data_IF_506840594599
#
_entry.id   IF_506840594599
#
_cell.length_a   1.000
_cell.length_b   1.000
_cell.length_c   1.000
_cell.angle_alpha   90.00
_cell.angle_beta   90.00
_cell.angle_gamma   90.00
#
_symmetry.space_group_name_H-M   'P 1'
#
loop_
_entity.id
_entity.type
_entity.pdbx_description
1 polymer ?
#
# COMPACT_ATOMS: atom_id res chain seq x y z
N UNK A 1 -16.25 12.97 12.10
CA UNK A 1 -16.62 13.07 10.90
C UNK A 1 -15.81 12.35 10.03
N UNK A 2 -14.12 12.04 9.14
CA UNK A 2 -13.64 11.81 8.77
C UNK A 2 -14.10 10.21 8.47
N UNK A 3 -14.03 9.55 9.11
CA UNK A 3 -14.46 8.10 9.69
C UNK A 3 -15.27 7.93 8.71
N UNK A 4 -16.90 8.60 9.03
CA UNK A 4 -18.11 8.63 8.18
C UNK A 4 -18.36 9.09 6.93
N UNK A 5 -17.36 9.49 6.26
CA UNK A 5 -16.69 9.96 4.77
C UNK A 5 -16.85 8.92 4.77
N UNK A 6 -15.18 8.40 4.86
CA UNK A 6 -14.53 6.90 4.41
C UNK A 6 -15.90 6.21 4.48
N UNK A 7 -16.25 5.71 5.69
CA UNK A 7 -17.39 4.48 5.42
C UNK A 7 -18.47 5.07 3.89
N UNK A 8 -18.97 5.97 4.00
CA UNK A 8 -19.57 6.01 2.84
C UNK A 8 -19.18 6.18 1.55
N UNK A 9 -18.16 6.70 1.14
CA UNK A 9 -17.09 6.17 0.31
C UNK A 9 -16.69 5.04 0.05
N UNK A 10 -16.93 4.34 0.92
CA UNK A 10 -16.04 2.86 0.96
C UNK A 10 -17.80 2.03 0.27
N UNK A 11 -18.95 2.69 0.93
CA UNK A 11 -19.89 1.81 0.74
C UNK A 11 -20.51 2.37 -0.77
N UNK A 12 -20.44 3.41 -1.47
CA UNK A 12 -20.28 3.84 -2.76
C UNK A 12 -19.48 2.51 -3.57
N UNK A 13 -18.08 2.48 -3.35
CA UNK A 13 -17.38 2.42 -4.43
C UNK A 13 -17.66 0.91 -4.32
N UNK A 14 -18.03 -0.10 -3.23
CA UNK A 14 -18.47 -1.43 -2.98
C UNK A 14 -19.77 -1.81 -3.51
N UNK A 15 -20.33 -0.93 -3.66
CA UNK A 15 -21.98 -1.29 -4.88
C UNK A 15 -21.89 -1.03 -5.87
N UNK A 16 -20.99 0.04 -6.62
CA UNK A 16 -20.28 -0.15 -7.73
C UNK A 16 -19.41 -1.70 -8.04
N UNK A 17 -18.79 -1.30 -7.30
CA UNK A 17 -17.77 -2.46 -7.74
C UNK A 17 -18.50 -4.09 -7.78
N UNK A 18 -19.92 -4.50 -6.81
CA UNK A 18 -20.71 -5.40 -7.10
C UNK A 18 -21.73 -5.03 -8.14
N UNK A 19 -22.12 -4.02 -8.67
CA UNK A 19 -23.10 -4.09 -9.84
C UNK A 19 -21.88 -4.23 -11.40
N UNK A 20 -20.92 -3.93 -11.05
CA UNK A 20 -19.90 -4.62 -12.22
C UNK A 20 -19.64 -5.78 -12.24
N UNK A 21 -19.47 -6.71 -10.96
CA UNK A 21 -18.95 -7.86 -11.33
C UNK A 21 -20.28 -8.58 -11.22
N UNK A 22 -21.78 -8.14 -11.21
CA UNK A 22 -22.79 -8.44 -11.78
C UNK A 22 -23.23 -8.55 -13.53
N UNK A 23 -22.24 -7.26 -14.33
CA UNK A 23 -22.77 -7.07 -15.46
C UNK A 23 -21.18 -7.80 -16.46
N UNK A 24 -20.22 -7.65 -15.57
CA UNK A 24 -18.74 -8.91 -16.49
C UNK A 24 -18.88 -10.53 -16.09
N UNK A 25 -20.10 -10.99 -15.54
CA UNK A 25 -20.43 -11.96 -15.17
C UNK A 25 -19.44 -12.69 -14.32
N UNK A 26 -18.51 -11.94 -13.67
CA UNK A 26 -17.38 -12.02 -12.79
C UNK A 26 -17.71 -12.85 -11.43
N UNK A 27 -17.62 -14.35 -11.20
CA UNK A 27 -18.21 -14.40 -9.71
C UNK A 27 -16.87 -14.52 -8.58
N UNK A 28 -17.16 -13.75 -7.43
CA UNK A 28 -16.12 -14.09 -6.14
C UNK A 28 -15.71 -15.63 -6.48
N UNK A 29 -14.15 -15.63 -6.86
CA UNK A 29 -13.43 -16.66 -6.42
C UNK A 29 -12.71 -16.83 -5.00
N UNK A 30 -12.31 -18.40 -4.89
CA UNK A 30 -11.74 -18.87 -3.61
C UNK A 30 -10.55 -17.66 -3.12
N UNK A 31 -9.61 -17.15 -4.09
CA UNK A 31 -8.57 -16.15 -4.22
C UNK A 31 -9.29 -14.84 -3.59
N UNK A 32 -10.22 -14.38 -3.56
CA UNK A 32 -10.82 -13.43 -2.28
C UNK A 32 -10.23 -13.46 -1.01
N UNK A 33 -10.54 -14.39 -0.80
CA UNK A 33 -9.84 -15.44 0.79
C UNK A 33 -8.42 -14.92 0.98
N UNK A 34 -7.37 -14.54 -0.23
CA UNK A 34 -5.83 -13.62 0.23
C UNK A 34 -6.09 -11.75 0.26
N UNK A 35 -7.49 -11.51 -0.04
CA UNK A 35 -7.76 -10.19 0.11
C UNK A 35 -7.15 -9.56 2.05
N UNK A 36 -7.51 -10.19 2.71
CA UNK A 36 -6.82 -10.04 4.03
C UNK A 36 -5.57 -9.91 4.00
N UNK A 37 -4.88 -10.87 3.61
CA UNK A 37 -3.34 -11.31 3.24
C UNK A 37 -2.44 -9.73 2.90
N UNK A 38 -3.12 -9.23 1.94
CA UNK A 38 -2.62 -7.87 0.93
C UNK A 38 -2.82 -7.07 1.75
N UNK A 39 -4.50 -6.73 2.55
CA UNK A 39 -4.65 -5.49 3.34
C UNK A 39 -4.04 -5.79 4.52
N UNK A 40 -3.15 -6.66 4.94
CA UNK A 40 -2.50 -6.37 6.38
C UNK A 40 -1.27 -5.97 5.57
N UNK A 41 -0.28 -6.47 4.89
CA UNK A 41 0.60 -6.06 4.01
C UNK A 41 0.44 -4.58 3.68
N UNK A 42 -0.02 -4.12 2.86
CA UNK A 42 -0.56 -2.45 3.22
C UNK A 42 -0.53 -1.76 4.15
N UNK A 43 -0.92 -2.70 5.34
CA UNK A 43 -1.30 -2.10 6.67
C UNK A 43 0.25 -1.89 7.00
N UNK A 44 0.86 -2.41 6.85
CA UNK A 44 1.97 -2.87 7.85
C UNK A 44 3.42 -1.70 6.66
N UNK A 45 2.85 -1.85 5.44
CA UNK A 45 3.58 -0.76 4.04
C UNK A 45 3.30 0.49 4.85
N UNK A 46 2.48 0.95 5.11
CA UNK A 46 1.31 2.25 5.88
C UNK A 46 2.16 2.71 7.45
N UNK A 47 1.89 1.65 8.11
CA UNK A 47 2.57 1.57 9.74
C UNK A 47 4.04 2.04 9.55
N UNK A 48 4.76 1.13 8.40
CA UNK A 48 6.67 1.50 8.65
C UNK A 48 6.81 2.79 8.10
N UNK A 49 6.21 3.35 6.98
CA UNK A 49 6.32 4.41 6.39
C UNK A 49 5.72 5.93 7.31
N UNK A 50 4.94 5.61 7.73
CA UNK A 50 3.77 6.51 9.41
C UNK A 50 5.31 6.58 9.94
N UNK A 51 5.85 5.52 10.59
CA UNK A 51 6.07 5.92 11.90
C UNK A 51 7.84 6.53 11.28
N UNK A 52 8.39 5.85 10.48
CA UNK A 52 9.41 6.83 9.75
C UNK A 52 8.77 8.41 9.60
N UNK A 53 8.10 8.26 8.84
CA UNK A 53 7.41 10.03 8.57
C UNK A 53 7.23 10.71 9.67
N UNK A 54 6.64 10.01 10.75
CA UNK A 54 5.99 10.90 12.13
C UNK A 54 7.43 11.55 12.85
N UNK A 55 8.04 10.20 12.77
CA UNK A 55 9.77 10.99 13.33
C UNK A 55 10.50 12.25 13.07
N UNK A 56 10.38 12.23 11.70
CA UNK A 56 10.70 13.58 10.89
C UNK A 56 10.03 14.78 11.16
N UNK A 57 8.49 14.48 11.20
CA UNK A 57 7.77 15.44 11.35
C UNK A 57 8.32 16.51 12.99
N UNK A 58 8.59 15.56 13.70
CA UNK A 58 9.13 16.07 14.91
C UNK A 58 10.19 16.97 14.92
N UNK A 59 11.17 16.49 14.30
CA UNK A 59 12.20 17.30 13.92
C UNK A 59 12.10 18.35 13.15
N UNK A 60 11.15 18.06 12.18
CA UNK A 60 11.02 19.12 11.01
C UNK A 60 9.57 19.40 10.51
N UNK A 61 8.86 20.74 11.55
CA UNK A 61 7.54 20.21 10.57
C UNK A 61 7.28 20.75 9.18
N UNK A 62 7.99 20.88 8.82
CA UNK A 62 7.72 21.80 7.43
C UNK A 62 7.05 19.99 6.51
N UNK A 63 7.85 19.05 7.25
CA UNK A 63 7.42 17.39 6.28
C UNK A 63 5.66 17.48 6.21
N UNK A 64 5.01 18.15 7.09
CA UNK A 64 2.94 18.10 6.96
C UNK A 64 2.97 18.48 6.13
N UNK A 65 3.32 19.46 5.14
CA UNK A 65 3.18 19.85 3.84
C UNK A 65 3.74 18.89 2.51
N UNK A 66 4.94 17.66 2.95
CA UNK A 66 5.22 17.48 2.19
C UNK A 66 4.54 15.75 2.13
N UNK A 67 4.02 15.44 3.12
CA UNK A 67 3.15 14.02 2.80
C UNK A 67 2.02 14.07 1.79
N UNK A 68 1.51 14.90 1.43
CA UNK A 68 0.21 14.87 0.60
C UNK A 68 0.61 14.92 -0.73
N UNK A 69 1.99 15.12 -0.84
CA UNK A 69 2.33 15.24 -2.36
C UNK A 69 3.39 14.74 -2.44
N UNK A 70 3.99 13.33 -1.86
CA UNK A 70 5.25 12.31 -1.75
C UNK A 70 3.84 11.28 -1.78
N UNK A 71 2.94 10.88 -1.04
CA UNK A 71 1.69 9.80 -0.79
C UNK A 71 0.69 10.41 -2.43
N UNK A 72 0.51 11.24 -2.81
CA UNK A 72 0.06 11.79 -4.63
C UNK A 72 0.98 11.08 -6.10
N UNK A 73 2.27 11.49 -5.61
CA UNK A 73 3.41 10.61 -6.15
C UNK A 73 3.31 9.72 -6.65
N UNK A 74 3.67 9.16 -5.09
CA UNK A 74 2.93 7.46 -4.64
C UNK A 74 2.19 6.60 -5.45
N UNK A 75 1.06 7.44 -5.87
CA UNK A 75 -0.19 6.82 -6.66
C UNK A 75 0.27 6.71 -8.07
N UNK A 76 1.40 7.51 -8.50
CA UNK A 76 1.46 7.76 -10.23
C UNK A 76 2.65 6.29 -10.22
N UNK A 77 3.48 6.51 -9.15
CA UNK A 77 5.21 5.27 -9.11
C UNK A 77 4.14 3.78 -9.20
N UNK A 78 3.06 3.70 -8.36
CA UNK A 78 2.22 2.36 -8.19
C UNK A 78 1.66 2.05 -9.06
N UNK A 79 1.79 0.55 -9.53
CA UNK A 79 0.98 0.17 -10.79
C UNK A 79 -0.80 0.27 -10.45
N UNK A 80 -1.20 1.93 -9.94
CA UNK A 80 -2.13 1.63 -9.84
C UNK A 80 -3.12 2.00 -11.57
N UNK A 81 -2.65 2.63 -12.46
CA UNK A 81 -2.89 2.85 -13.94
C UNK A 81 -2.58 1.98 -14.72
N UNK A 82 -1.61 1.69 -14.32
CA UNK A 82 -1.30 0.70 -15.73
C UNK A 82 -0.27 -0.78 -14.57
N UNK A 83 -0.66 -1.82 -15.76
CA UNK A 83 -0.27 -3.24 -15.07
C UNK A 83 1.19 -3.33 -15.14
N UNK A 84 1.50 -4.21 -14.30
CA UNK A 84 3.06 -4.61 -13.65
C UNK A 84 3.88 -5.22 -15.03
N UNK A 85 3.31 -5.80 -15.83
CA UNK A 85 3.37 -6.58 -17.04
C UNK A 85 3.91 -5.59 -18.45
N UNK A 86 3.49 -3.81 -17.91
CA UNK A 86 3.88 -3.51 -19.27
C UNK A 86 5.68 -2.69 -18.99
N UNK A 87 5.88 -3.03 -17.50
CA UNK A 87 7.30 -2.83 -17.10
C UNK A 87 8.38 -3.70 -17.64
N UNK A 88 9.31 -3.29 -18.53
CA UNK A 88 10.48 -3.97 -19.27
C UNK A 88 11.32 -4.95 -17.86
N UNK A 89 11.46 -5.95 -18.16
CA UNK A 89 11.99 -6.99 -17.75
C UNK A 89 13.05 -6.35 -16.29
N UNK A 90 13.83 -6.09 -17.52
CA UNK A 90 14.87 -5.20 -16.42
C UNK A 90 14.62 -4.07 -15.68
N UNK A 91 13.68 -3.59 -15.43
CA UNK A 91 12.85 -2.20 -14.04
C UNK A 91 11.96 -3.36 -13.50
N UNK A 92 11.53 -4.47 -13.55
CA UNK A 92 10.53 -5.08 -13.12
C UNK A 92 11.16 -5.08 -11.83
N UNK A 93 12.31 -5.47 -11.18
CA UNK A 93 13.24 -5.87 -9.58
C UNK A 93 12.87 -4.66 -8.87
N UNK A 94 13.36 -2.93 -9.80
CA UNK A 94 13.22 -2.01 -9.00
C UNK A 94 11.82 -1.80 -8.88
N UNK A 95 10.81 -2.02 -9.78
CA UNK A 95 9.11 -1.89 -9.59
C UNK A 95 8.76 -2.29 -8.07
N UNK A 96 9.12 -3.67 -8.43
CA UNK A 96 8.75 -4.39 -7.11
C UNK A 96 9.04 -3.92 -5.88
N UNK A 97 10.31 -3.20 -5.80
CA UNK A 97 10.92 -2.37 -4.32
C UNK A 97 9.42 -1.60 -4.00
N UNK A 98 8.85 -1.24 -5.05
CA UNK A 98 7.66 -0.54 -4.05
C UNK A 98 6.72 -1.23 -3.31
N UNK A 99 6.43 -1.16 -2.07
CA UNK A 99 5.66 -1.94 -1.07
C UNK A 99 4.24 -1.75 -1.35
N UNK A 100 3.90 -1.34 -2.09
CA UNK A 100 2.68 -1.23 -3.06
C UNK A 100 2.19 -2.02 -3.81
N UNK A 101 3.53 -2.23 -4.70
CA UNK A 101 2.84 -2.93 -5.93
C UNK A 101 2.30 -4.84 -5.77
N UNK A 102 2.73 -5.23 -4.97
CA UNK A 102 1.91 -6.64 -4.22
C UNK A 102 0.82 -6.42 -3.83
N UNK A 103 0.69 -5.36 -3.08
CA UNK A 103 -0.82 -4.85 -2.74
C UNK A 103 -1.79 -4.30 -3.75
N UNK A 104 -1.24 -4.09 -4.68
CA UNK A 104 -2.29 -3.87 -5.65
C UNK A 104 -2.91 -4.72 -7.02
N UNK A 105 -1.22 -5.40 -6.75
CA UNK A 105 -1.11 -6.55 -8.26
C UNK A 105 -2.10 -7.67 -6.86
N UNK A 106 -1.84 -8.03 -5.96
CA UNK A 106 -2.52 -8.73 -5.55
C UNK A 106 -4.16 -8.81 -4.93
N UNK A 107 -4.58 -7.15 -4.63
CA UNK A 107 -5.90 -7.01 -4.94
C UNK A 107 -6.85 -7.44 -6.14
N UNK A 108 -6.25 -6.78 -7.47
CA UNK A 108 -6.57 -7.18 -9.22
C UNK A 108 -6.40 -8.43 -8.87
N UNK A 109 -5.10 -9.39 -8.69
CA UNK A 109 -5.50 -10.86 -8.92
C UNK A 109 -6.74 -11.46 -8.02
N UNK A 110 -6.75 -11.02 -7.09
CA UNK A 110 -7.39 -11.45 -5.84
C UNK A 110 -8.99 -11.30 -6.46
N UNK A 111 -9.68 -9.77 -6.85
CA UNK A 111 -11.06 -9.79 -7.27
C UNK A 111 -11.36 -10.33 -8.74
N UNK A 112 -9.94 -10.08 -9.81
CA UNK A 112 -9.95 -11.28 -10.75
C UNK A 112 -9.71 -12.62 -10.95
N UNK A 113 -10.34 -13.41 -9.76
CA UNK A 113 -10.25 -14.42 -9.97
C UNK A 113 -9.10 -15.25 -10.61
N UNK A 114 -8.18 -15.19 -10.37
CA UNK A 114 -6.37 -15.44 -10.60
C UNK A 114 -5.98 -15.01 -12.33
N UNK A 115 -6.94 -14.43 -12.93
CA UNK A 115 -6.83 -14.51 -14.38
C UNK A 115 -5.55 -13.29 -14.65
N UNK A 116 -4.99 -12.76 -13.60
CA UNK A 116 -4.10 -11.50 -13.94
C UNK A 116 -2.61 -12.17 -13.64
N UNK A 117 -1.82 -11.78 -14.39
CA UNK A 117 -0.12 -11.84 -14.20
C UNK A 117 -0.04 -11.62 -12.70
N UNK A 118 0.66 -12.06 -11.89
CA UNK A 118 0.51 -12.31 -10.54
C UNK A 118 1.51 -12.64 -10.37
N UNK A 119 3.47 -12.58 -10.31
CA UNK A 119 4.67 -12.88 -9.69
C UNK A 119 4.13 -13.04 -8.27
N UNK A 120 5.13 -14.87 -7.54
CA UNK A 120 5.53 -14.73 -6.28
C UNK A 120 6.52 -14.09 -6.31
N UNK A 121 7.31 -13.62 -6.88
CA UNK A 121 8.42 -12.51 -6.94
C UNK A 121 8.25 -11.41 -6.24
N UNK A 122 7.10 -10.76 -6.66
CA UNK A 122 6.44 -9.70 -6.16
C UNK A 122 6.69 -9.48 -5.30
N UNK A 123 5.32 -10.29 -4.14
CA UNK A 123 5.17 -10.67 -3.21
C UNK A 123 6.13 -10.99 -2.17
N UNK A 124 7.48 -11.64 -2.27
CA UNK A 124 8.45 -11.72 -1.85
C UNK A 124 9.17 -10.70 -1.61
N UNK A 125 9.45 -10.18 -2.67
CA UNK A 125 10.34 -8.52 -2.86
C UNK A 125 9.48 -7.63 -1.61
N UNK A 126 8.03 -7.65 -1.97
CA UNK A 126 7.71 -6.21 -1.11
C UNK A 126 7.22 -6.65 0.30
N UNK A 127 6.93 -7.83 0.57
CA UNK A 127 6.97 -8.67 2.07
C UNK A 127 8.73 -8.08 2.88
N UNK A 128 9.71 -8.27 2.54
CA UNK A 128 10.80 -7.74 2.76
C UNK A 128 10.93 -6.53 2.70
N UNK A 129 10.49 -5.63 1.85
CA UNK A 129 11.33 -4.26 2.31
C UNK A 129 10.04 -3.76 2.89
N UNK A 130 8.71 -4.18 3.37
CA UNK A 130 7.76 -3.84 3.95
C UNK A 130 8.32 -4.06 5.55
N UNK A 131 9.07 -5.48 5.61
CA UNK A 131 9.45 -5.51 6.77
C UNK A 131 10.87 -5.25 7.55
N UNK A 132 11.82 -4.63 6.31
CA UNK A 132 12.70 -3.49 6.29
C UNK A 132 12.34 -2.32 6.45
N UNK A 133 11.00 -1.70 6.19
CA UNK A 133 10.79 -0.07 6.44
C UNK A 133 9.95 -0.47 7.73
N UNK A 134 9.47 -1.42 8.18
CA UNK A 134 8.61 -1.48 9.68
C UNK A 134 9.81 -1.44 10.60
N UNK A 135 10.81 -2.24 10.47
CA UNK A 135 11.98 -1.99 11.59
C UNK A 135 12.78 -1.03 11.36
N UNK A 136 13.18 -0.29 10.42
CA UNK A 136 13.72 1.30 10.37
C UNK A 136 12.92 2.54 10.45
N UNK A 137 11.88 2.04 10.67
CA UNK A 137 10.56 2.67 10.98
C UNK A 137 10.47 2.35 12.65
N UNK A 138 10.54 1.62 13.21
CA UNK A 138 10.91 1.14 14.19
C UNK A 138 11.81 2.13 15.18
N UNK A 139 12.88 1.69 14.94
CA UNK A 139 14.35 1.82 15.34
C UNK A 139 14.32 3.49 14.99
N UNK A 140 14.12 3.89 14.39
CA UNK A 140 14.14 5.56 14.33
C UNK A 140 13.33 5.93 14.69
N UNK A 141 11.95 6.01 14.68
CA UNK A 141 11.01 6.70 15.69
C UNK A 141 11.77 5.81 17.43
N UNK A 142 11.87 5.22 18.07
CA UNK A 142 12.48 5.13 19.23
C UNK A 142 13.94 5.62 20.00
N UNK A 143 14.70 5.79 18.78
CA UNK A 143 15.69 6.72 18.90
C UNK A 143 15.43 8.38 18.77
N UNK A 144 14.56 8.47 17.82
CA UNK A 144 13.97 10.30 18.28
C UNK A 144 13.33 10.12 19.22
N UNK A 145 12.03 9.11 20.08
CA UNK A 145 11.51 8.83 21.02
C UNK A 145 12.35 9.56 22.51
N UNK A 146 13.52 9.09 22.41
CA UNK A 146 14.44 9.76 23.79
C UNK A 146 14.39 11.20 23.58
N UNK A 147 14.62 12.22 22.65
CA UNK A 147 15.06 13.16 22.34
C UNK A 147 14.09 14.07 22.75
N UNK A 148 12.58 13.33 22.63
CA UNK A 148 11.29 14.23 23.20
C UNK A 148 10.86 14.25 24.42
N UNK A 149 11.78 13.39 25.25
CA UNK A 149 11.83 13.53 26.74
C UNK A 149 12.81 14.63 27.50
N UNK A 150 13.65 14.87 26.85
CA UNK A 150 14.14 16.26 26.58
C UNK A 150 14.13 17.68 26.10
N UNK A 151 12.84 17.63 25.38
CA UNK A 151 12.67 18.43 24.53
C UNK A 151 11.27 19.10 25.60
N UNK A 152 10.50 18.57 26.09
CA UNK A 152 8.96 19.16 26.70
C UNK A 152 9.29 19.36 28.27
#
# INVERSE_FOLDING_TARGET
>A
ASIIVAVVDFLISFTILIALMFWYSYFPTWHMLTLPLFLLLGFFAAFGSGLFIASLNVKYRDFKFIIPFVAQLGLYVSPVAFSTTLVPEKYQLLYYMNPMVAVIDGFRWAISGGQTAFNMTEVIVSVVVVSLLCLLGTIYFRKTEKTFADVI
#
